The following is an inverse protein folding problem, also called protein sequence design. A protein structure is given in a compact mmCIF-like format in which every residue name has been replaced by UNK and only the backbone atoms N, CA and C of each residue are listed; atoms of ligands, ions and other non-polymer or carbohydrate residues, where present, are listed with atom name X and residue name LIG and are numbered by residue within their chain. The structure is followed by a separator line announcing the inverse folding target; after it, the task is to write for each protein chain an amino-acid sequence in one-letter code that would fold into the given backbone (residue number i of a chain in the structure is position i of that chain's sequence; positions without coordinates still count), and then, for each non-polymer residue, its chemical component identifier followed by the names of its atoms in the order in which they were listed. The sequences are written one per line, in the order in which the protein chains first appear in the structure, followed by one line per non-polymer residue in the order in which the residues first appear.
data_IF_071009134626
#
_entry.id   IF_071009134626
#
_cell.length_a   1.000
_cell.length_b   1.000
_cell.length_c   1.000
_cell.angle_alpha   90.00
_cell.angle_beta   90.00
_cell.angle_gamma   90.00
#
_symmetry.space_group_name_H-M   'P 1'
#
loop_
_entity.id
_entity.type
_entity.pdbx_description
1 polymer ?
#
# COMPACT_ATOMS: atom_id res chain seq x y z
N UNK A 1 -2.30 9.98 -6.28
CA UNK A 1 -3.44 9.95 -7.56
C UNK A 1 -3.50 8.56 -7.96
N UNK A 2 -4.37 7.52 -7.50
CA UNK A 2 -4.90 6.47 -8.62
C UNK A 2 -6.42 6.70 -9.28
N UNK A 3 -6.49 6.16 -10.38
CA UNK A 3 -7.54 5.91 -10.98
C UNK A 3 -8.06 4.98 -11.67
N UNK A 4 -8.94 4.20 -11.00
CA UNK A 4 -9.26 2.97 -12.19
C UNK A 4 -10.36 3.29 -13.23
N UNK A 5 -9.65 2.96 -14.77
CA UNK A 5 -10.68 2.59 -15.06
C UNK A 5 -10.96 1.15 -15.85
N UNK A 6 -12.52 0.86 -15.19
CA UNK A 6 -13.08 -0.52 -15.21
C UNK A 6 -13.60 -0.46 -17.10
N UNK A 7 -13.68 0.25 -17.93
CA UNK A 7 -14.00 -0.13 -19.29
C UNK A 7 -12.67 -0.53 -20.03
N UNK A 8 -12.35 0.09 -19.36
CA UNK A 8 -10.54 0.20 -20.04
C UNK A 8 -9.31 -0.80 -19.71
N UNK A 9 -10.05 -1.28 -18.41
CA UNK A 9 -9.37 -2.69 -17.78
C UNK A 9 -7.81 -1.81 -17.40
N UNK A 10 -7.71 0.02 -17.13
CA UNK A 10 -6.24 0.23 -16.79
C UNK A 10 -6.58 1.05 -15.49
N UNK A 11 -5.04 1.28 -15.05
CA UNK A 11 -4.98 2.12 -13.87
C UNK A 11 -3.90 3.44 -14.31
N UNK A 12 -4.60 4.25 -14.01
CA UNK A 12 -3.73 5.66 -13.61
C UNK A 12 -2.90 5.66 -12.66
N UNK A 13 -1.57 5.99 -12.19
CA UNK A 13 -1.07 5.97 -10.97
C UNK A 13 -0.27 7.28 -11.19
N UNK A 14 -0.08 8.24 -10.09
CA UNK A 14 0.78 9.54 -10.14
C UNK A 14 1.17 9.80 -8.52
N UNK A 15 2.26 9.06 -7.91
CA UNK A 15 2.04 9.05 -6.63
C UNK A 15 3.79 9.76 -5.67
N UNK A 16 3.64 10.26 -4.94
CA UNK A 16 4.53 11.32 -4.00
C UNK A 16 4.83 10.55 -3.06
N UNK A 17 6.34 10.10 -3.29
CA UNK A 17 6.56 9.15 -1.81
C UNK A 17 6.40 7.32 -1.60
N UNK A 18 4.89 7.49 -2.02
CA UNK A 18 4.35 6.27 -1.22
C UNK A 18 3.91 5.77 -2.66
N UNK A 19 4.17 4.11 -2.63
CA UNK A 19 4.32 3.23 -3.83
C UNK A 19 2.56 2.61 -3.69
N UNK A 20 2.70 2.14 -5.29
CA UNK A 20 1.08 1.42 -4.99
C UNK A 20 1.76 0.21 -5.28
N UNK A 21 1.03 -1.15 -5.02
CA UNK A 21 0.94 -2.17 -4.87
C UNK A 21 0.21 -3.10 -6.14
N UNK A 22 0.55 -3.85 -6.63
CA UNK A 22 -0.29 -4.58 -7.18
C UNK A 22 -0.22 -6.34 -7.10
N UNK A 23 -0.93 -6.76 -6.46
CA UNK A 23 -1.16 -8.46 -6.54
C UNK A 23 -1.43 -9.35 -6.97
N UNK A 24 -1.01 -9.76 -8.47
CA UNK A 24 -1.49 -10.92 -9.55
C UNK A 24 -0.53 -12.26 -8.82
N UNK A 25 -1.35 -12.99 -8.98
CA UNK A 25 -0.91 -14.89 -8.79
C UNK A 25 0.27 -14.63 -7.76
N UNK A 26 0.21 -14.66 -6.64
CA UNK A 26 0.99 -14.19 -5.52
C UNK A 26 1.98 -13.49 -5.95
N UNK A 27 1.92 -12.86 -6.68
CA UNK A 27 3.40 -11.83 -6.74
C UNK A 27 3.08 -10.23 -6.86
N UNK A 28 3.49 -9.66 -6.15
CA UNK A 28 3.72 -7.99 -5.59
C UNK A 28 4.10 -7.43 -6.67
N UNK A 29 3.73 -7.11 -7.66
CA UNK A 29 4.02 -5.70 -8.48
C UNK A 29 4.19 -4.51 -7.34
N UNK A 30 5.57 -3.73 -7.52
CA UNK A 30 5.62 -2.45 -7.37
C UNK A 30 5.98 -1.20 -8.07
N UNK A 31 4.55 -0.55 -8.28
CA UNK A 31 4.75 1.08 -9.18
C UNK A 31 5.71 2.14 -8.39
N UNK A 32 6.50 1.87 -8.74
CA UNK A 32 7.52 3.60 -7.85
C UNK A 32 6.88 4.79 -8.15
N UNK A 33 6.59 5.71 -6.66
CA UNK A 33 5.99 6.53 -7.12
C UNK A 33 7.72 7.85 -7.38
N UNK A 34 7.19 8.80 -7.42
CA UNK A 34 8.09 9.89 -7.98
C UNK A 34 8.98 10.22 -6.50
N UNK A 35 10.14 10.61 -6.09
CA UNK A 35 10.63 11.20 -4.61
C UNK A 35 10.54 12.39 -4.28
N UNK A 36 9.16 12.76 -4.55
CA UNK A 36 8.61 14.41 -4.02
C UNK A 36 7.66 14.60 -3.23
N UNK A 37 7.22 15.11 -2.12
CA UNK A 37 6.42 15.55 -1.18
C UNK A 37 5.65 16.73 -2.21
N UNK A 38 4.43 16.48 -1.64
CA UNK A 38 3.15 16.91 -2.13
C UNK A 38 3.09 18.47 -1.10
N UNK A 39 3.19 19.12 -1.33
CA UNK A 39 3.23 20.65 -0.27
C UNK A 39 4.74 20.83 -0.10
N UNK A 40 4.86 21.63 0.96
CA UNK A 40 6.41 21.86 2.19
C UNK A 40 7.09 23.15 1.24
N UNK A 41 7.66 23.77 2.39
CA UNK A 41 8.34 25.52 2.24
C UNK A 41 9.01 25.49 1.17
N UNK A 42 9.75 24.40 -0.16
CA UNK A 42 9.92 24.86 -1.08
C UNK A 42 8.97 24.40 -2.76
N UNK A 43 8.16 25.87 -2.62
CA UNK A 43 7.16 25.70 -3.52
C UNK A 43 8.16 26.26 -5.03
N UNK A 44 8.77 25.06 -5.57
CA UNK A 44 8.76 24.81 -6.73
C UNK A 44 7.45 24.73 -7.67
N UNK A 45 7.08 25.73 -7.96
CA UNK A 45 5.61 26.09 -9.03
C UNK A 45 6.04 24.59 -10.48
N UNK A 46 6.83 24.32 -10.72
CA UNK A 46 7.21 23.68 -11.64
C UNK A 46 7.45 21.96 -11.53
N UNK A 47 7.00 21.75 -9.83
CA UNK A 47 7.21 20.13 -9.56
C UNK A 47 6.13 19.44 -10.81
N UNK A 48 6.30 18.63 -11.36
CA UNK A 48 5.43 17.44 -11.74
C UNK A 48 5.51 16.02 -11.50
N UNK A 49 4.46 15.40 -11.33
CA UNK A 49 4.62 14.03 -10.90
C UNK A 49 4.27 13.17 -11.96
N UNK A 50 5.25 12.23 -12.91
CA UNK A 50 4.95 11.01 -13.85
C UNK A 50 3.55 10.27 -13.63
N UNK A 51 2.57 10.35 -14.47
CA UNK A 51 1.53 9.48 -14.65
C UNK A 51 1.83 8.77 -15.40
N UNK A 52 1.64 7.23 -14.57
CA UNK A 52 2.27 5.78 -15.07
C UNK A 52 0.95 5.19 -15.18
N UNK A 53 0.68 4.46 -16.78
CA UNK A 53 -0.48 3.38 -16.60
C UNK A 53 -0.42 2.26 -16.83
N UNK A 54 -1.39 1.68 -16.18
CA UNK A 54 -0.82 0.05 -16.29
C UNK A 54 -2.35 -0.68 -16.79
N UNK A 55 -2.44 -1.60 -17.19
CA UNK A 55 -2.75 -3.05 -17.58
C UNK A 55 -3.54 -3.59 -16.50
N UNK A 56 -4.87 -3.81 -16.24
CA UNK A 56 -4.85 -4.28 -14.91
C UNK A 56 -5.37 -6.04 -15.69
N UNK A 57 -6.08 -6.88 -14.82
CA UNK A 57 -6.82 -8.11 -15.05
C UNK A 57 -7.43 -8.75 -13.98
N UNK A 58 -8.37 -9.30 -14.44
CA UNK A 58 -9.62 -9.62 -13.32
C UNK A 58 -9.21 -10.52 -12.08
N UNK A 59 -9.31 -9.88 -10.92
CA UNK A 59 -8.79 -10.49 -10.02
C UNK A 59 -7.38 -10.13 -9.42
N UNK A 60 -6.75 -8.95 -9.83
CA UNK A 60 -5.63 -8.30 -9.29
C UNK A 60 -6.15 -7.02 -7.97
N UNK A 61 -5.53 -7.68 -7.32
CA UNK A 61 -5.73 -6.76 -5.24
C UNK A 61 -4.43 -5.62 -6.14
N UNK A 62 -5.25 -4.20 -5.76
CA UNK A 62 -4.43 -3.01 -5.83
C UNK A 62 -4.48 -2.87 -4.50
N UNK A 63 -2.88 -2.39 -3.49
CA UNK A 63 -3.14 -1.55 -2.17
C UNK A 63 -2.11 -0.18 -2.04
N UNK A 64 -3.06 0.59 -1.50
CA UNK A 64 -2.14 2.08 -1.25
C UNK A 64 -2.36 1.90 0.23
N UNK A 65 -1.15 2.26 0.92
CA UNK A 65 -0.95 2.40 2.59
C UNK A 65 -0.03 3.99 3.07
N UNK A 66 -0.04 4.19 4.15
CA UNK A 66 1.15 5.12 4.59
C UNK A 66 1.71 4.18 5.41
N UNK A 67 2.99 4.73 6.03
CA UNK A 67 4.43 4.11 6.49
C UNK A 67 3.78 3.42 7.91
N UNK A 68 2.97 4.70 8.63
CA UNK A 68 2.50 3.80 9.70
C UNK A 68 2.21 2.54 10.20
N UNK A 69 1.79 1.45 9.15
CA UNK A 69 1.62 0.17 9.01
C UNK A 69 3.24 -0.56 9.33
N UNK A 70 3.86 0.00 8.55
CA UNK A 70 5.34 -0.87 8.53
C UNK A 70 6.02 -0.77 9.23
N UNK A 71 5.75 0.88 9.37
CA UNK A 71 7.07 1.65 10.49
C UNK A 71 6.66 0.94 12.41
N UNK A 72 5.32 0.66 12.41
CA UNK A 72 4.86 0.04 13.63
C UNK A 72 5.83 -1.02 14.49
N UNK A 73 6.64 -0.40 15.93
CA UNK A 73 7.31 -1.03 16.78
C UNK A 73 6.80 -2.02 17.46
N UNK A 74 6.76 -3.45 17.53
CA UNK A 74 6.76 -4.42 18.17
C UNK A 74 7.16 -5.92 18.18
N UNK A 75 6.42 -7.13 18.88
CA UNK A 75 7.06 -7.91 18.59
C UNK A 75 8.15 -8.49 20.22
N UNK A 76 8.79 -9.24 20.46
CA UNK A 76 9.26 -9.44 21.76
C UNK A 76 10.76 -8.68 21.78
N UNK A 77 11.14 -8.25 20.20
CA UNK A 77 12.29 -7.27 20.15
C UNK A 77 12.23 -6.07 19.99
N UNK A 78 11.14 -5.85 20.07
CA UNK A 78 10.76 -4.11 19.80
C UNK A 78 11.02 -3.79 18.44
N UNK A 79 10.70 -4.44 17.18
CA UNK A 79 11.19 -4.35 15.99
C UNK A 79 10.16 -3.38 15.11
N UNK A 80 10.41 -3.00 13.92
CA UNK A 80 9.62 -2.79 13.25
C UNK A 80 8.82 -3.89 12.46
N UNK A 81 7.47 -3.70 11.85
CA UNK A 81 6.66 -4.96 10.74
C UNK A 81 7.91 -4.72 9.72
N UNK A 82 8.06 -3.61 9.10
CA UNK A 82 8.57 -3.42 8.01
C UNK A 82 8.04 -3.57 6.52
N UNK A 83 8.04 -3.14 5.65
CA UNK A 83 7.42 -2.82 4.31
C UNK A 83 7.46 -4.48 3.60
N UNK A 84 8.93 -5.04 3.73
CA UNK A 84 8.74 -6.26 3.18
C UNK A 84 7.66 -7.18 4.06
N UNK A 85 7.87 -7.20 5.25
CA UNK A 85 6.52 -7.98 5.92
C UNK A 85 5.32 -8.25 5.48
N UNK A 86 4.86 -6.73 5.02
CA UNK A 86 3.82 -6.23 5.01
C UNK A 86 3.14 -6.63 3.60
N UNK A 87 4.24 -6.75 3.06
CA UNK A 87 4.39 -7.02 1.25
C UNK A 87 3.96 -8.96 1.60
N UNK A 88 5.05 -9.43 1.95
CA UNK A 88 4.35 -11.44 2.59
C UNK A 88 2.95 -11.15 2.66
N UNK A 89 2.11 -10.31 3.36
CA UNK A 89 0.97 -10.71 4.38
C UNK A 89 0.07 -10.43 3.10
N UNK A 90 0.36 -9.35 2.23
CA UNK A 90 -0.77 -8.98 1.25
C UNK A 90 -1.11 -10.59 -0.08
N UNK A 91 0.65 -11.37 -0.57
CA UNK A 91 0.83 -11.84 -0.98
C UNK A 91 -0.25 -12.98 -0.63
N UNK A 92 0.20 -13.58 0.42
CA UNK A 92 0.08 -14.66 1.32
C UNK A 92 -1.72 -14.54 1.37
N UNK A 93 -2.71 -13.45 1.45
CA UNK A 93 -4.14 -13.52 1.44
C UNK A 93 -4.79 -12.84 0.10
N UNK A 94 -4.02 -12.55 -1.06
CA UNK A 94 -5.01 -11.96 -1.62
C UNK A 94 -5.79 -12.33 -2.42
N UNK A 95 -5.96 -13.97 -1.81
CA UNK A 95 -7.11 -14.77 -2.51
C UNK A 95 -8.81 -15.01 -1.67
N UNK A 96 -8.26 -13.98 -0.80
CA UNK A 96 -9.37 -13.71 0.79
C UNK A 96 -10.21 -12.73 0.17
N UNK A 97 -11.27 -13.55 0.51
CA UNK A 97 -12.15 -11.57 0.67
C UNK A 97 -11.43 -10.60 1.36
N UNK A 98 -11.85 -9.62 0.66
CA UNK A 98 -11.40 -8.26 1.09
C UNK A 98 -11.81 -7.71 2.67
N UNK A 99 -12.79 -8.32 3.26
CA UNK A 99 -13.09 -8.19 4.86
C UNK A 99 -12.38 -9.20 5.06
N UNK A 100 -12.42 -9.90 5.12
CA UNK A 100 -11.18 -11.09 5.64
C UNK A 100 -9.68 -10.69 5.67
N UNK A 101 -9.15 -10.44 4.82
CA UNK A 101 -8.06 -9.51 4.36
C UNK A 101 -7.69 -7.98 5.46
N UNK A 102 -8.76 -7.67 5.90
CA UNK A 102 -8.91 -6.29 6.82
C UNK A 102 -8.62 -6.84 7.75
N UNK A 103 -9.54 -7.98 8.01
CA UNK A 103 -9.30 -8.00 9.86
C UNK A 103 -8.28 -9.04 9.88
N UNK A 104 -7.39 -9.99 9.19
CA UNK A 104 -6.31 -10.85 9.38
C UNK A 104 -5.37 -9.30 9.58
N UNK A 105 -5.16 -8.31 8.57
CA UNK A 105 -3.97 -7.12 8.81
C UNK A 105 -4.02 -6.63 9.81
N UNK A 106 -5.55 -5.87 10.48
CA UNK A 106 -5.64 -5.38 11.52
C UNK A 106 -5.16 -6.45 12.63
N UNK A 107 -5.47 -8.00 12.63
CA UNK A 107 -5.05 -9.15 13.69
C UNK A 107 -3.72 -8.51 13.98
N UNK A 108 -3.17 -8.78 12.57
CA UNK A 108 -1.64 -9.17 12.94
C UNK A 108 -0.76 -7.71 13.64
N UNK A 109 -1.49 -6.43 12.93
CA UNK A 109 -0.73 -4.85 13.25
C UNK A 109 -1.21 -5.19 14.66
N UNK A 110 -2.27 -5.37 15.76
CA UNK A 110 -2.53 -5.48 16.66
C UNK A 110 -1.58 -5.60 17.99
N UNK A 111 -1.40 -7.46 17.05
CA UNK A 111 -0.79 -8.60 17.76
C UNK A 111 0.95 -8.26 17.95
N UNK A 112 1.14 -7.55 16.86
CA UNK A 112 2.88 -7.14 16.94
C UNK A 112 2.97 -6.13 17.42
N UNK A 113 2.36 -4.82 17.12
CA UNK A 113 2.02 -3.71 18.61
C UNK A 113 2.14 -3.94 20.07
N UNK A 114 1.40 -5.28 20.28
CA UNK A 114 1.08 -5.35 21.69
C UNK A 114 0.99 -4.15 22.39
N UNK A 115 1.59 -3.80 23.73
CA UNK A 115 2.13 -2.78 24.60
C UNK A 115 3.02 -1.40 24.08
N UNK A 116 3.59 -1.85 23.02
CA UNK A 116 4.12 -0.43 22.15
C UNK A 116 2.99 0.39 21.80
N UNK A 117 3.13 1.54 21.89
CA UNK A 117 2.54 2.71 21.24
C UNK A 117 2.69 2.89 19.82
N UNK A 118 1.28 3.16 19.13
CA UNK A 118 1.40 3.63 17.78
C UNK A 118 2.00 5.07 17.68
N UNK A 119 2.48 4.97 16.38
CA UNK A 119 3.73 6.14 16.56
C UNK A 119 3.38 6.92 15.34
N UNK A 120 2.33 6.52 14.27
CA UNK A 120 2.11 7.62 13.25
C UNK A 120 0.93 6.58 13.16
N UNK A 121 -0.29 7.30 11.93
CA UNK A 121 -1.27 7.01 11.23
C UNK A 121 -1.25 5.79 10.15
N UNK A 122 -2.27 4.52 10.66
CA UNK A 122 -2.04 3.87 10.17
C UNK A 122 -3.32 3.79 8.82
N UNK A 123 -3.05 3.73 7.35
CA UNK A 123 -3.97 3.49 6.47
C UNK A 123 -3.44 2.73 5.39
N UNK A 124 -4.51 1.52 4.94
CA UNK A 124 -4.23 0.76 4.16
C UNK A 124 -5.67 0.85 3.26
N UNK A 125 -5.74 0.68 1.96
CA UNK A 125 -6.42 0.95 1.07
C UNK A 125 -6.64 -0.74 0.04
N UNK A 126 -7.08 -1.31 0.31
CA UNK A 126 -7.25 -2.34 -0.93
C UNK A 126 -8.38 -2.80 -1.43
N UNK A 127 -8.15 -2.70 -2.84
CA UNK A 127 -8.93 -3.36 -4.06
C UNK A 127 -8.81 -4.09 -4.67
N UNK A 128 -10.24 -4.38 -5.36
CA UNK A 128 -10.17 -5.83 -5.87
C UNK A 128 -10.73 -5.29 -7.42
N UNK A 129 -9.90 -5.95 -8.55
CA UNK A 129 -10.34 -6.12 -10.07
C UNK A 129 -11.60 -6.79 -10.57
N UNK A 130 -12.93 -6.81 -9.85
CA UNK A 130 -14.34 -7.62 -10.74
C UNK A 130 -13.99 -7.56 -12.47
#
# INVERSE_FOLDING_TARGET
MCVIDKMEMTLKFAGANRPLHIVRNFTTELIKPDKLPIGGFNDDENRTFKSQQIALEKGDHIYLYSDGYADQFGGMEGKKIMTKKFRELIENMHQTPMKSQHDALLNYFNNWKGKFEQVDDVLVIGVVVE
#
